data_IF_894182527484
#
_entry.id   IF_894182527484
#
_cell.length_a   1.000
_cell.length_b   1.000
_cell.length_c   1.000
_cell.angle_alpha   90.00
_cell.angle_beta   90.00
_cell.angle_gamma   90.00
#
_symmetry.space_group_name_H-M   'P 1'
#
loop_
_entity.id
_entity.type
_entity.pdbx_description
1 polymer ?
#
# COMPACT_ATOMS: atom_id res chain seq x y z
N UNK A 1 -12.63 21.07 5.53
CA UNK A 1 -11.52 20.04 5.60
C UNK A 1 -11.11 20.66 4.70
N UNK A 2 -9.57 19.87 4.69
CA UNK A 2 -8.81 19.69 3.16
C UNK A 2 -9.16 18.96 2.18
N UNK A 3 -9.91 17.70 1.97
CA UNK A 3 -10.60 16.97 1.21
C UNK A 3 -11.58 17.94 0.64
N UNK A 4 -12.13 19.01 1.22
CA UNK A 4 -13.60 19.63 0.68
C UNK A 4 -12.96 20.76 -0.18
N UNK A 5 -11.77 21.68 0.11
CA UNK A 5 -11.20 22.25 -0.19
C UNK A 5 -10.46 21.86 -1.72
N UNK A 6 -10.12 20.71 -1.46
CA UNK A 6 -9.44 20.23 -2.89
C UNK A 6 -10.40 19.99 -3.78
N UNK A 7 -11.54 19.47 -3.21
CA UNK A 7 -12.53 19.24 -4.20
C UNK A 7 -13.51 20.16 -4.65
N UNK A 8 -13.37 21.21 -4.24
CA UNK A 8 -13.66 22.35 -4.44
C UNK A 8 -12.81 23.32 -5.78
N UNK A 9 -12.21 23.33 -5.84
CA UNK A 9 -11.21 23.40 -7.14
C UNK A 9 -10.45 22.65 -7.89
N UNK A 10 -10.61 20.87 -7.91
CA UNK A 10 -10.01 19.80 -9.03
C UNK A 10 -10.47 18.86 -8.81
N UNK A 11 -11.08 18.16 -9.85
CA UNK A 11 -11.66 16.73 -9.52
C UNK A 11 -10.82 15.47 -9.97
N UNK A 12 -9.57 15.58 -8.84
CA UNK A 12 -8.81 14.44 -8.45
C UNK A 12 -9.64 13.40 -7.62
N UNK A 13 -9.22 12.49 -8.03
CA UNK A 13 -9.30 10.96 -7.07
C UNK A 13 -8.07 11.43 -5.91
N UNK A 14 -8.70 11.08 -4.29
CA UNK A 14 -8.03 11.08 -3.24
C UNK A 14 -8.02 9.83 -2.97
N UNK A 15 -6.95 10.28 -2.52
CA UNK A 15 -6.12 8.51 -2.04
C UNK A 15 -5.19 9.32 -0.31
N UNK A 16 -6.34 8.51 0.59
CA UNK A 16 -5.47 8.53 1.79
C UNK A 16 -5.06 7.63 2.58
N UNK A 17 -4.01 7.72 3.14
CA UNK A 17 -3.00 6.93 3.69
C UNK A 17 -3.57 6.58 4.77
N UNK A 18 -3.57 4.90 5.18
CA UNK A 18 -4.02 4.73 6.46
C UNK A 18 -2.86 3.79 7.85
N UNK A 19 -1.96 4.21 6.92
CA UNK A 19 -0.70 3.87 8.28
C UNK A 19 -0.83 4.09 9.18
N UNK A 20 -0.11 3.30 9.87
CA UNK A 20 0.12 4.02 11.50
C UNK A 20 1.00 2.53 11.97
N UNK A 21 1.79 3.49 12.96
CA UNK A 21 2.39 2.39 14.10
C UNK A 21 1.57 2.12 14.80
N UNK A 22 0.83 2.89 15.73
CA UNK A 22 0.07 2.74 16.23
C UNK A 22 -1.15 1.50 15.94
N UNK A 23 -1.43 0.92 17.17
CA UNK A 23 -2.30 -0.31 17.05
C UNK A 23 -3.82 -0.07 17.64
N UNK A 24 -3.83 0.90 17.02
CA UNK A 24 -5.32 2.04 17.31
C UNK A 24 -6.39 1.62 15.69
N UNK A 25 -7.08 0.53 15.50
CA UNK A 25 -7.51 0.24 14.55
C UNK A 25 -8.34 1.72 14.35
N UNK A 26 -9.23 1.44 16.21
CA UNK A 26 -10.57 2.48 16.21
C UNK A 26 -10.48 3.86 15.59
N UNK A 27 -8.94 4.56 15.60
CA UNK A 27 -8.88 5.76 14.91
C UNK A 27 -8.87 5.93 13.40
N UNK A 28 -8.10 4.93 13.05
CA UNK A 28 -8.30 4.54 11.59
C UNK A 28 -9.72 4.20 10.75
N UNK A 29 -10.30 3.68 11.85
CA UNK A 29 -11.48 3.23 11.25
C UNK A 29 -12.79 4.56 11.22
N UNK A 30 -12.63 5.23 12.10
CA UNK A 30 -13.21 6.69 12.59
C UNK A 30 -12.85 7.70 11.30
N UNK A 31 -11.32 7.80 10.96
CA UNK A 31 -11.15 8.44 10.01
C UNK A 31 -11.83 8.24 8.48
N UNK A 32 -11.93 6.93 8.12
CA UNK A 32 -11.94 5.99 6.82
C UNK A 32 -13.65 6.89 6.77
N UNK A 33 -14.22 6.10 7.57
CA UNK A 33 -15.66 6.69 7.89
C UNK A 33 -15.87 8.10 7.57
N UNK A 34 -15.76 8.58 8.18
CA UNK A 34 -15.77 10.60 8.36
C UNK A 34 -15.36 10.63 7.49
N UNK A 35 -14.07 10.47 6.57
CA UNK A 35 -13.09 11.01 5.40
C UNK A 35 -14.16 10.75 4.04
N UNK A 36 -14.66 9.58 4.09
CA UNK A 36 -14.70 9.13 2.96
C UNK A 36 -14.10 9.61 1.45
N UNK A 37 -12.90 9.04 1.29
CA UNK A 37 -11.91 9.31 0.33
C UNK A 37 -12.37 8.28 -0.79
N UNK A 38 -11.95 8.70 -2.58
CA UNK A 38 -12.27 7.34 -3.21
C UNK A 38 -11.34 6.11 -2.60
N UNK A 39 -10.54 6.47 -2.64
CA UNK A 39 -9.27 5.17 -1.94
C UNK A 39 -8.58 5.38 -0.84
N UNK A 40 -8.41 4.46 -0.08
CA UNK A 40 -7.65 4.05 1.14
C UNK A 40 -6.40 3.63 1.12
N UNK A 41 -5.54 3.38 1.30
CA UNK A 41 -4.53 2.29 1.81
C UNK A 41 -4.81 1.37 2.59
N UNK A 42 -4.83 -0.07 2.20
CA UNK A 42 -4.68 -1.21 3.11
C UNK A 42 -3.54 -1.80 3.11
N UNK A 43 -2.59 -1.94 4.39
CA UNK A 43 -1.71 -2.25 4.31
C UNK A 43 -1.66 -4.15 4.55
N UNK A 44 -1.07 -4.70 3.74
CA UNK A 44 -1.32 -6.46 3.44
C UNK A 44 -0.56 -7.33 4.76
N UNK A 45 -0.21 -6.53 5.33
CA UNK A 45 0.84 -7.40 5.95
C UNK A 45 1.91 -6.86 7.19
N UNK A 46 2.04 -7.80 7.98
CA UNK A 46 3.10 -7.50 9.29
C UNK A 46 4.42 -7.53 8.71
N UNK A 47 5.35 -6.67 8.84
CA UNK A 47 6.58 -6.65 8.89
C UNK A 47 7.71 -5.93 9.80
N UNK A 48 9.04 -6.22 9.80
CA UNK A 48 10.09 -5.34 10.26
C UNK A 48 9.74 -4.40 9.39
N UNK A 49 10.08 -3.01 9.83
CA UNK A 49 9.74 -1.62 9.29
C UNK A 49 11.00 -0.95 9.66
N UNK A 50 11.95 -0.61 8.78
CA UNK A 50 13.32 -0.47 9.54
C UNK A 50 14.16 0.67 8.50
N UNK A 51 15.45 1.22 8.99
CA UNK A 51 15.67 2.34 8.26
C UNK A 51 17.44 1.95 8.57
N UNK A 52 17.95 1.62 7.69
CA UNK A 52 19.57 1.11 7.91
C UNK A 52 20.94 2.25 7.49
N UNK A 53 21.58 2.93 8.07
CA UNK A 53 22.28 3.75 7.80
C UNK A 53 24.20 3.13 7.34
N UNK A 54 23.78 2.89 6.08
CA UNK A 54 25.13 2.34 5.77
C UNK A 54 26.53 3.20 6.04
N UNK A 55 26.51 4.58 5.84
CA UNK A 55 27.24 5.39 6.45
C UNK A 55 27.50 5.25 8.04
N UNK A 56 26.91 4.88 8.85
CA UNK A 56 26.69 5.02 10.18
C UNK A 56 27.07 3.85 10.66
N UNK A 57 26.60 2.51 9.95
CA UNK A 57 26.88 1.20 10.02
C UNK A 57 25.73 1.19 11.21
N UNK A 58 24.66 1.36 11.65
CA UNK A 58 23.42 1.31 12.42
C UNK A 58 21.93 1.52 11.68
N UNK A 59 21.05 1.30 12.84
CA UNK A 59 19.68 1.29 12.73
C UNK A 59 19.33 2.69 12.98
N UNK A 60 18.65 3.68 12.12
CA UNK A 60 17.92 5.07 12.49
C UNK A 60 17.19 4.93 13.08
N UNK A 61 16.09 3.51 12.72
CA UNK A 61 14.93 3.18 13.25
C UNK A 61 14.82 1.67 13.06
N UNK A 62 14.38 0.86 14.03
CA UNK A 62 13.69 -0.33 14.15
C UNK A 62 12.81 -0.84 14.79
N UNK A 63 11.58 -1.49 13.99
CA UNK A 63 9.96 -1.08 14.46
C UNK A 63 9.52 -2.51 13.93
N UNK A 64 8.09 -3.16 14.34
CA UNK A 64 7.62 -4.01 13.63
C UNK A 64 6.21 -3.00 12.80
N UNK A 65 5.95 -3.07 12.09
CA UNK A 65 4.80 -2.66 11.21
C UNK A 65 3.60 -3.53 11.39
N UNK A 66 2.71 -3.48 12.06
CA UNK A 66 1.65 -4.42 12.71
C UNK A 66 0.27 -4.10 11.90
N UNK A 67 0.08 -5.13 10.91
CA UNK A 67 -0.87 -5.47 9.98
C UNK A 67 -1.60 -7.06 10.16
N UNK A 68 -2.24 -7.48 11.10
CA UNK A 68 -2.52 -8.93 11.12
C UNK A 68 -3.82 -9.38 10.23
N UNK A 69 -4.24 -9.94 10.06
CA UNK A 69 -5.61 -10.31 9.56
C UNK A 69 -6.47 -9.57 10.44
N UNK A 70 -7.06 -10.07 11.51
CA UNK A 70 -7.79 -9.14 11.75
C UNK A 70 -8.19 -7.79 12.43
N UNK A 71 -6.87 -7.05 12.04
CA UNK A 71 -6.77 -5.55 11.55
C UNK A 71 -7.32 -5.30 10.08
N UNK A 72 -6.64 -5.91 9.20
CA UNK A 72 -6.71 -5.77 7.62
C UNK A 72 -7.97 -5.95 7.51
N UNK A 73 -8.75 -7.27 7.84
CA UNK A 73 -10.27 -7.82 7.82
C UNK A 73 -11.09 -6.52 8.46
N UNK A 74 -11.06 -5.78 9.69
CA UNK A 74 -12.15 -4.99 10.35
C UNK A 74 -11.75 -3.12 9.60
N UNK A 75 -10.80 -3.54 8.93
CA UNK A 75 -10.16 -2.20 7.88
C UNK A 75 -11.30 -2.29 7.16
N UNK A 76 -10.92 -3.28 6.25
CA UNK A 76 -11.80 -3.62 4.76
C UNK A 76 -13.26 -3.56 4.31
N UNK A 77 -13.76 -4.53 6.18
CA UNK A 77 -15.38 -3.66 6.58
C UNK A 77 -15.22 -2.60 6.58
N UNK A 78 -14.97 -1.76 7.26
CA UNK A 78 -15.35 -0.45 7.13
C UNK A 78 -15.10 0.63 5.62
N UNK A 79 -13.84 0.09 5.24
CA UNK A 79 -13.61 0.60 3.99
C UNK A 79 -14.94 0.04 2.42
N UNK A 80 -15.27 -0.70 2.68
CA UNK A 80 -16.79 -1.47 2.14
C UNK A 80 -18.04 -0.90 2.71
N UNK A 81 -18.17 -0.74 3.91
CA UNK A 81 -19.58 -0.07 4.65
C UNK A 81 -19.28 1.46 4.23
N UNK A 82 -18.01 2.24 3.91
CA UNK A 82 -18.29 3.60 3.94
C UNK A 82 -18.28 3.84 1.76
N UNK A 83 -17.90 2.90 1.64
CA UNK A 83 -17.87 3.18 -0.27
C UNK A 83 -16.70 3.23 -0.84
N UNK A 84 -15.44 3.59 0.58
CA UNK A 84 -14.12 3.49 -0.11
C UNK A 84 -13.24 2.76 -0.75
N UNK A 85 -12.58 2.27 -1.80
CA UNK A 85 -11.84 1.16 -2.22
C UNK A 85 -10.56 1.46 -1.77
N UNK A 86 -10.49 -0.06 -1.25
CA UNK A 86 -9.10 -0.49 -0.79
C UNK A 86 -7.90 -0.13 -1.80
N UNK A 87 -7.04 0.62 -1.73
CA UNK A 87 -5.75 0.00 -2.04
C UNK A 87 -4.98 -1.05 -1.35
N UNK A 88 -4.52 -2.22 -1.89
CA UNK A 88 -3.58 -3.34 -1.22
C UNK A 88 -2.34 -3.20 -1.26
N UNK A 89 -1.55 -1.80 -0.21
CA UNK A 89 -0.31 -1.52 -0.13
C UNK A 89 0.48 -2.85 0.58
N UNK A 90 1.32 -3.33 -0.41
CA UNK A 90 2.02 -5.30 -0.13
C UNK A 90 3.48 -4.24 -0.41
N UNK A 91 4.38 -4.97 0.56
CA UNK A 91 5.78 -4.70 0.76
C UNK A 91 6.60 -6.25 0.73
N UNK A 92 5.59 -7.27 -0.01
CA UNK A 92 6.55 -8.56 0.13
C UNK A 92 5.41 -9.30 -1.03
N UNK A 93 5.96 -10.53 -1.28
CA UNK A 93 5.19 -11.53 -2.31
C UNK A 93 4.34 -12.06 -1.22
N UNK A 94 4.45 -12.25 0.11
CA UNK A 94 3.57 -12.82 1.16
C UNK A 94 2.56 -12.22 1.01
N UNK A 95 2.58 -10.41 1.45
CA UNK A 95 1.51 -9.32 0.92
C UNK A 95 0.65 -9.63 0.01
N UNK A 96 0.88 -9.90 -1.57
CA UNK A 96 0.46 -10.27 -1.99
C UNK A 96 -0.50 -11.52 -2.12
N UNK A 97 -0.12 -12.14 -2.21
CA UNK A 97 -0.79 -13.77 -1.12
C UNK A 97 -1.85 -13.87 -0.22
N UNK A 98 -1.51 -12.72 0.74
CA UNK A 98 -2.79 -12.45 2.09
C UNK A 98 -4.04 -11.83 1.36
N UNK A 99 -3.94 -11.75 -0.05
CA UNK A 99 -5.15 -11.01 -0.83
C UNK A 99 -6.34 -12.13 -1.00
N UNK A 100 -6.25 -13.41 -0.63
CA UNK A 100 -6.58 -14.71 -1.25
C UNK A 100 -7.36 -14.74 -0.74
N UNK A 101 -7.36 -15.25 0.68
CA UNK A 101 -8.27 -15.38 1.43
C UNK A 101 -9.58 -14.37 1.70
N UNK A 102 -8.97 -13.28 1.43
CA UNK A 102 -10.09 -11.93 1.32
C UNK A 102 -11.11 -12.02 -0.03
N UNK A 103 -10.24 -12.50 -0.49
CA UNK A 103 -11.24 -12.63 -2.02
C UNK A 103 -11.93 -13.68 -2.05
N UNK A 104 -11.96 -14.72 -1.44
CA UNK A 104 -12.30 -16.00 -0.98
C UNK A 104 -13.37 -16.12 0.12
N UNK A 105 -13.45 -15.26 0.68
CA UNK A 105 -14.11 -14.88 2.16
C UNK A 105 -15.73 -13.96 1.22
N UNK A 106 -15.55 -13.01 -0.23
CA UNK A 106 -15.41 -12.17 -0.46
C UNK A 106 -15.60 -10.94 -0.21
N UNK A 107 -14.56 -10.62 0.82
CA UNK A 107 -14.74 -9.08 1.53
C UNK A 107 -13.79 -8.16 0.16
N UNK A 108 -13.28 -8.80 -0.77
CA UNK A 108 -12.48 -7.89 -1.05
C UNK A 108 -13.23 -8.05 -2.59
N UNK A 109 -13.26 -7.43 -3.43
CA UNK A 109 -13.84 -7.45 -4.99
C UNK A 109 -13.39 -6.46 -5.98
N UNK A 110 -13.33 -7.03 -7.18
CA UNK A 110 -12.66 -6.53 -8.24
C UNK A 110 -13.54 -4.86 -8.71
N UNK A 111 -12.81 -4.23 -9.07
CA UNK A 111 -11.48 -4.10 -9.49
C UNK A 111 -10.52 -4.19 -8.73
N UNK A 112 -9.43 -5.06 -8.54
CA UNK A 112 -8.27 -5.27 -7.13
C UNK A 112 -7.21 -4.00 -7.78
N UNK A 113 -6.96 -3.23 -6.76
CA UNK A 113 -6.34 -2.49 -6.69
C UNK A 113 -4.70 -2.32 -5.94
N UNK A 114 -3.54 -2.82 -6.38
CA UNK A 114 -2.24 -3.08 -6.15
C UNK A 114 -1.21 -2.15 -5.69
N UNK A 115 -0.56 -1.86 -4.66
CA UNK A 115 0.54 -0.97 -4.58
C UNK A 115 1.85 -1.52 -4.15
N UNK A 116 2.63 -1.96 -5.22
CA UNK A 116 4.00 -2.46 -4.94
C UNK A 116 4.89 -1.52 -4.64
N UNK A 117 5.02 -1.69 -2.97
CA UNK A 117 6.13 -0.57 -1.97
C UNK A 117 7.32 -1.62 -2.34
N UNK A 118 8.34 -0.97 -2.97
CA UNK A 118 9.55 -1.67 -3.02
C UNK A 118 10.79 -1.10 -2.88
N UNK A 119 12.03 -1.33 -1.94
CA UNK A 119 12.83 -1.18 -1.44
C UNK A 119 13.08 -0.66 0.02
N UNK A 120 11.89 -0.94 0.71
CA UNK A 120 11.64 -0.66 2.39
C UNK A 120 12.41 -2.13 2.83
N UNK A 121 13.33 -1.90 3.95
CA UNK A 121 13.88 -2.97 4.74
C UNK A 121 13.36 -3.92 5.40
N UNK A 122 12.92 -4.89 5.50
CA UNK A 122 12.16 -5.67 5.51
C UNK A 122 11.48 -6.04 4.94
N UNK A 123 11.00 -5.62 3.51
CA UNK A 123 10.27 -5.97 2.31
C UNK A 123 11.13 -6.38 1.54
N UNK A 124 10.48 -6.15 0.11
CA UNK A 124 11.36 -6.90 -1.43
C UNK A 124 12.18 -5.63 -1.81
N UNK A 125 13.31 -6.34 -2.03
CA UNK A 125 14.18 -5.46 -2.24
C UNK A 125 13.91 -4.50 -3.77
N UNK A 126 14.16 -3.34 -3.80
CA UNK A 126 13.60 -2.60 -5.08
C UNK A 126 14.70 -2.65 -6.09
N UNK A 127 14.21 -3.85 -7.16
CA UNK A 127 14.76 -4.75 -8.54
C UNK A 127 13.89 -4.38 -9.14
N UNK A 128 14.22 -4.20 -10.43
CA UNK A 128 13.41 -5.02 -12.08
C UNK A 128 12.91 -6.58 -11.71
N UNK A 129 14.06 -7.31 -11.27
CA UNK A 129 13.71 -8.77 -11.20
C UNK A 129 12.36 -9.24 -10.00
N UNK A 130 13.03 -8.28 -9.08
CA UNK A 130 11.44 -8.70 -7.75
C UNK A 130 10.32 -7.99 -8.16
N UNK A 131 10.18 -7.00 -9.11
CA UNK A 131 9.00 -6.22 -9.56
C UNK A 131 8.19 -6.86 -10.48
N UNK A 132 8.63 -8.18 -11.57
CA UNK A 132 8.31 -8.83 -12.34
C UNK A 132 7.98 -10.31 -11.49
N UNK A 133 8.53 -10.46 -10.66
CA UNK A 133 7.86 -11.22 -9.49
C UNK A 133 6.99 -11.26 -8.84
N UNK A 134 6.70 -9.92 -8.06
CA UNK A 134 5.51 -9.21 -7.66
C UNK A 134 4.29 -9.68 -8.34
N UNK A 135 4.55 -8.78 -9.50
CA UNK A 135 3.52 -8.68 -10.82
C UNK A 135 2.86 -9.97 -10.98
N UNK A 136 4.06 -11.55 -11.18
CA UNK A 136 3.45 -12.49 -11.48
C UNK A 136 2.71 -13.03 -10.37
N UNK A 137 2.87 -12.70 -9.45
CA UNK A 137 1.93 -13.49 -8.16
C UNK A 137 0.47 -12.37 -7.79
N UNK A 138 0.61 -11.18 -8.92
CA UNK A 138 -1.29 -10.85 -8.83
C UNK A 138 -2.50 -11.78 -9.24
N UNK A 139 -3.57 -11.48 -8.27
CA UNK A 139 -4.69 -12.29 -8.75
C UNK A 139 -4.67 -11.61 -10.35
N UNK A 140 -5.30 -12.60 -11.41
CA UNK A 140 -5.75 -12.05 -12.96
C UNK A 140 -6.92 -10.75 -12.63
N UNK A 141 -6.96 -9.79 -13.49
CA UNK A 141 -7.22 -8.65 -13.81
C UNK A 141 -6.77 -7.47 -12.53
N UNK A 142 -5.81 -7.45 -11.97
CA UNK A 142 -5.55 -6.38 -10.67
C UNK A 142 -5.28 -5.34 -11.70
N UNK A 143 -5.18 -4.49 -11.05
CA UNK A 143 -4.56 -2.88 -11.73
C UNK A 143 -3.63 -2.72 -10.54
N UNK A 144 -2.51 -2.81 -11.05
CA UNK A 144 -1.38 -2.19 -10.02
C UNK A 144 -0.33 -0.95 -10.86
N UNK A 145 0.41 -0.55 -9.58
CA UNK A 145 1.64 0.63 -9.57
C UNK A 145 2.10 0.40 -8.24
N UNK A 146 3.81 0.69 -9.19
CA UNK A 146 5.11 0.67 -8.03
C UNK A 146 5.51 1.42 -7.46
N UNK A 147 5.99 1.62 -6.53
CA UNK A 147 6.42 2.54 -5.58
C UNK A 147 7.71 2.73 -4.98
N UNK A 148 8.57 3.31 -5.37
CA UNK A 148 10.20 3.05 -5.71
C UNK A 148 9.96 3.67 -4.57
N UNK A 149 11.15 3.07 -3.52
CA UNK A 149 11.67 4.39 -2.48
C UNK A 149 13.08 4.36 -2.60
N UNK A 150 13.53 5.90 -2.50
CA UNK A 150 14.89 6.43 -2.08
C UNK A 150 15.27 6.11 -3.93
N UNK A 151 16.41 5.68 -4.28
CA UNK A 151 17.15 5.60 -5.75
C UNK A 151 16.93 4.77 -6.40
N UNK A 152 16.02 3.95 -6.01
CA UNK A 152 15.08 2.66 -6.71
C UNK A 152 14.24 3.47 -7.62
N UNK A 153 13.52 4.34 -7.47
CA UNK A 153 12.38 4.88 -7.75
C UNK A 153 12.56 5.01 -9.65
N UNK A 154 13.70 5.58 -9.76
CA UNK A 154 14.08 5.64 -11.17
C UNK A 154 13.72 4.53 -12.06
N UNK A 155 14.29 3.59 -11.89
CA UNK A 155 14.63 2.11 -12.12
C UNK A 155 12.77 1.04 -12.37
N UNK A 156 12.70 1.44 -11.04
CA UNK A 156 11.17 0.49 -10.99
C UNK A 156 9.73 1.39 -12.02
N UNK A 157 10.13 2.57 -11.81
CA UNK A 157 9.10 3.12 -12.67
C UNK A 157 9.05 3.10 -14.06
N UNK A 158 10.34 2.89 -14.69
CA UNK A 158 10.53 2.32 -15.79
C UNK A 158 10.13 1.14 -16.18
N UNK A 159 10.74 0.46 -15.59
CA UNK A 159 10.25 -1.09 -15.73
C UNK A 159 8.57 -1.36 -15.68
N UNK A 160 8.09 -0.34 -14.61
CA UNK A 160 6.40 -0.56 -14.55
C UNK A 160 5.73 0.04 -15.46
N UNK A 161 6.09 0.74 -16.33
CA UNK A 161 5.61 1.18 -17.21
C UNK A 161 6.05 0.28 -18.56
N UNK A 162 7.05 -0.42 -18.85
CA UNK A 162 7.43 -1.13 -19.36
C UNK A 162 6.22 -2.50 -19.63
N UNK A 163 6.08 -2.68 -17.94
CA UNK A 163 5.01 -3.75 -18.21
C UNK A 163 3.91 -3.67 -18.06
N UNK A 164 3.24 -2.42 -18.26
CA UNK A 164 1.83 -2.41 -18.69
C UNK A 164 1.45 -1.96 -17.12
N UNK A 165 2.35 -1.26 -16.09
CA UNK A 165 1.33 -0.98 -14.78
C UNK A 165 1.55 0.68 -14.80
N UNK A 166 1.01 1.17 -13.48
CA UNK A 166 0.80 2.03 -13.04
C UNK A 166 2.55 2.46 -11.93
N UNK A 167 2.14 3.87 -11.57
CA UNK A 167 3.89 4.52 -10.70
C UNK A 167 2.88 5.67 -9.79
N UNK A 168 3.18 5.17 -8.55
CA UNK A 168 3.59 6.38 -7.65
C UNK A 168 4.59 7.16 -7.65
N UNK A 169 4.96 8.41 -7.35
CA UNK A 169 6.19 8.95 -6.64
C UNK A 169 5.35 10.27 -5.81
N UNK A 170 6.97 10.71 -4.79
CA UNK A 170 5.95 11.58 -4.10
C UNK A 170 7.27 11.85 -2.51
N UNK A 171 7.31 13.42 -2.53
CA UNK A 171 8.05 13.64 -1.16
C UNK A 171 8.25 12.42 -0.88
N UNK A 172 7.06 12.07 0.12
CA UNK A 172 7.09 10.66 1.30
C UNK A 172 8.28 9.79 0.60
N UNK A 173 8.18 9.02 -0.37
CA UNK A 173 8.71 8.24 -0.90
C UNK A 173 10.50 8.28 -1.42
N UNK A 174 10.81 9.35 -1.36
CA UNK A 174 12.31 10.23 -1.68
C UNK A 174 12.89 11.41 -1.33
#
# INVERSE_FOLDING_TARGET
SIKKEIRDRCPIILNFSTGTILDEVKDQKTYIVESKPEIAALNMGTMNYSKYSQKRRQFDFDMIFPNTYGKIIKMLEAMNDSGVKPELECFDTGHIHNSAPLIDMGLLRPPYQFSLIMGVLGGVPGTTRHLVQQVDNLPAGAHWQVIGIGARQWPLVAAAITLGGNVRVGLEDN
#
